data_IF_138349606214
#
_entry.id   IF_138349606214
#
_cell.length_a   1.000
_cell.length_b   1.000
_cell.length_c   1.000
_cell.angle_alpha   90.00
_cell.angle_beta   90.00
_cell.angle_gamma   90.00
#
_symmetry.space_group_name_H-M   'P 1'
#
loop_
_entity.id
_entity.type
_entity.pdbx_description
1 polymer ?
#
# COMPACT_ATOMS: atom_id res chain seq x y z
N UNK A 1 -5.80 -21.21 -19.83
CA UNK A 1 -5.66 -20.13 -19.01
C UNK A 1 -6.67 -19.22 -18.52
N UNK A 2 -6.98 -19.10 -18.09
CA UNK A 2 -8.00 -18.42 -17.47
C UNK A 2 -7.54 -16.28 -17.68
N UNK A 3 -7.93 -15.88 -18.86
CA UNK A 3 -7.26 -14.36 -18.67
C UNK A 3 -8.31 -13.31 -18.27
N UNK A 4 -8.88 -14.19 -17.19
CA UNK A 4 -10.15 -13.13 -16.61
C UNK A 4 -8.78 -12.42 -14.90
N UNK A 5 -9.59 -11.46 -14.53
CA UNK A 5 -8.97 -10.51 -13.64
C UNK A 5 -9.41 -11.51 -12.03
N UNK A 6 -8.54 -11.62 -10.99
CA UNK A 6 -8.97 -11.88 -9.92
C UNK A 6 -9.36 -11.54 -8.95
N UNK A 7 -10.33 -12.20 -8.22
CA UNK A 7 -11.36 -11.43 -7.21
C UNK A 7 -10.63 -11.24 -5.92
N UNK A 8 -11.15 -10.77 -5.24
CA UNK A 8 -10.63 -11.48 -3.79
C UNK A 8 -11.11 -12.45 -3.29
N UNK A 9 -10.31 -13.14 -2.60
CA UNK A 9 -10.66 -14.19 -2.00
C UNK A 9 -12.01 -14.40 -0.98
N UNK A 10 -12.76 -16.00 -0.79
CA UNK A 10 -13.93 -15.58 -0.24
C UNK A 10 -15.03 -15.26 -0.82
N UNK A 11 -16.19 -14.87 0.02
CA UNK A 11 -17.26 -14.37 -0.56
C UNK A 11 -17.60 -12.79 -0.78
N UNK A 12 -17.58 -12.47 -1.56
CA UNK A 12 -18.22 -11.01 -2.05
C UNK A 12 -18.49 -10.14 -0.60
N UNK A 13 -19.51 -10.32 0.17
CA UNK A 13 -19.95 -9.74 1.25
C UNK A 13 -18.89 -9.30 2.14
N UNK A 14 -17.91 -10.26 2.10
CA UNK A 14 -16.45 -9.94 3.39
C UNK A 14 -15.39 -9.89 2.05
N UNK A 15 -15.34 -9.49 1.18
CA UNK A 15 -14.11 -8.68 0.57
C UNK A 15 -13.88 -7.48 1.11
N UNK A 16 -14.09 -6.76 1.62
CA UNK A 16 -13.63 -5.54 1.95
C UNK A 16 -13.03 -6.25 3.49
N UNK A 17 -13.17 -7.29 4.04
CA UNK A 17 -12.17 -7.83 5.23
C UNK A 17 -10.49 -8.19 4.56
N UNK A 18 -11.08 -8.76 3.37
CA UNK A 18 -9.38 -9.44 2.21
C UNK A 18 -8.48 -7.99 2.25
N UNK A 19 -9.38 -7.23 1.57
CA UNK A 19 -8.75 -5.77 0.92
C UNK A 19 -8.19 -5.08 1.83
N UNK A 20 -8.73 -4.83 3.14
CA UNK A 20 -7.86 -4.12 3.79
C UNK A 20 -7.01 -4.43 4.96
N UNK A 21 -6.30 -4.11 4.95
CA UNK A 21 -5.38 -4.05 6.36
C UNK A 21 -6.13 -3.43 7.69
N UNK A 22 -6.16 -2.36 7.27
CA UNK A 22 -6.82 -1.10 8.40
C UNK A 22 -7.87 -0.11 7.72
N UNK A 23 -8.72 0.74 8.22
CA UNK A 23 -10.13 1.40 7.64
C UNK A 23 -10.33 2.45 8.81
N UNK A 24 -10.21 3.65 8.73
CA UNK A 24 -10.53 4.67 9.57
C UNK A 24 -9.32 4.92 10.67
N UNK A 25 -10.09 4.86 11.84
CA UNK A 25 -9.53 5.10 13.44
C UNK A 25 -8.22 4.01 13.39
N UNK A 26 -8.58 2.53 13.29
CA UNK A 26 -8.04 1.64 13.06
C UNK A 26 -6.68 1.50 12.30
N UNK A 27 -6.37 2.67 11.56
CA UNK A 27 -5.47 2.94 11.16
C UNK A 27 -3.93 3.19 11.91
N UNK A 28 -2.70 3.14 12.38
CA UNK A 28 -1.94 3.47 12.98
C UNK A 28 -1.21 4.33 12.36
N UNK A 29 -0.77 5.42 13.61
CA UNK A 29 -0.31 6.66 12.56
C UNK A 29 1.27 6.82 12.26
N UNK A 30 1.95 5.66 12.75
CA UNK A 30 3.16 5.46 12.48
C UNK A 30 3.88 4.95 11.12
N UNK A 31 2.44 4.07 10.87
CA UNK A 31 2.29 3.27 9.56
C UNK A 31 3.11 4.30 8.77
N UNK A 32 3.83 3.90 8.23
CA UNK A 32 4.15 4.28 6.49
C UNK A 32 3.73 4.55 5.38
N UNK A 33 3.84 5.71 4.63
CA UNK A 33 2.75 5.76 3.68
C UNK A 33 3.76 4.36 2.61
N UNK A 34 2.22 3.62 1.92
CA UNK A 34 2.39 2.57 1.23
C UNK A 34 1.31 2.95 0.34
N UNK A 35 1.81 1.56 -0.85
CA UNK A 35 0.97 1.11 -2.50
C UNK A 35 -0.29 0.81 -1.74
N UNK A 36 -1.27 1.60 -2.45
CA UNK A 36 -2.81 0.84 -1.91
C UNK A 36 -3.56 1.91 -0.91
N UNK A 37 -2.58 2.56 -0.26
CA UNK A 37 -3.15 3.58 0.85
C UNK A 37 -3.86 4.80 0.11
N UNK A 38 -5.51 5.15 0.75
CA UNK A 38 -6.06 5.79 0.13
C UNK A 38 -6.07 7.20 0.93
N UNK A 39 -6.16 8.24 0.82
CA UNK A 39 -6.18 9.31 1.42
C UNK A 39 -7.27 10.50 1.32
N UNK A 40 -7.81 10.88 2.36
CA UNK A 40 -9.04 11.78 1.58
C UNK A 40 -8.07 13.38 1.31
N UNK A 41 -8.70 13.98 1.16
CA UNK A 41 -8.59 15.59 0.55
C UNK A 41 -7.06 15.97 0.28
N UNK A 42 -6.95 15.15 -0.26
CA UNK A 42 -5.05 15.05 -1.38
C UNK A 42 -5.44 16.35 -2.27
N UNK A 43 -4.63 17.39 -2.03
CA UNK A 43 -4.38 18.62 -2.78
C UNK A 43 -4.05 17.91 -4.06
N UNK A 44 -4.36 18.09 -5.09
CA UNK A 44 -4.52 17.41 -6.59
C UNK A 44 -4.85 19.03 -7.72
N UNK A 45 -3.84 19.04 -8.11
CA UNK A 45 -3.82 20.18 -8.89
C UNK A 45 -3.51 19.57 -10.33
N UNK A 46 -5.00 19.96 -11.47
CA UNK A 46 -5.29 20.02 -12.58
C UNK A 46 -4.48 20.58 -13.29
N UNK A 47 -5.07 19.79 -14.76
CA UNK A 47 -4.52 20.08 -16.38
C UNK A 47 -4.52 21.50 -16.39
N UNK A 48 -5.84 22.21 -15.74
CA UNK A 48 -6.48 23.50 -15.87
C UNK A 48 -5.59 24.42 -14.25
N UNK A 49 -4.38 24.09 -14.24
CA UNK A 49 -4.24 24.82 -12.78
C UNK A 49 -4.84 24.75 -11.51
N UNK A 50 -6.24 24.02 -11.26
CA UNK A 50 -7.24 24.53 -10.51
C UNK A 50 -6.60 23.38 -9.04
N UNK A 51 -5.67 23.74 -7.79
CA UNK A 51 -5.94 23.19 -6.85
C UNK A 51 -7.22 22.64 -5.98
N UNK A 52 -7.76 21.52 -6.05
CA UNK A 52 -9.20 20.87 -5.02
C UNK A 52 -8.42 19.62 -4.16
N UNK A 53 -9.07 19.87 -3.12
CA UNK A 53 -8.73 18.36 -2.28
C UNK A 53 -9.75 17.29 -2.64
N UNK A 54 -8.85 16.08 -2.71
CA UNK A 54 -9.71 15.08 -3.97
C UNK A 54 -9.43 13.80 -2.97
N UNK A 55 -10.05 12.60 -2.80
CA UNK A 55 -9.91 11.42 -2.43
C UNK A 55 -8.89 10.91 -3.33
N UNK A 56 -7.68 10.30 -2.81
CA UNK A 56 -7.38 9.35 -3.76
C UNK A 56 -6.54 8.05 -3.13
N UNK A 57 -5.79 7.32 -4.07
CA UNK A 57 -5.21 6.05 -3.77
C UNK A 57 -3.81 6.07 -4.46
N UNK A 58 -2.70 5.69 -3.47
CA UNK A 58 -1.44 5.77 -3.96
C UNK A 58 -1.13 4.69 -4.85
N UNK A 59 -0.96 4.88 -6.09
CA UNK A 59 -0.91 3.09 -7.30
C UNK A 59 0.76 3.53 -7.26
N UNK A 60 1.61 4.03 -6.80
CA UNK A 60 3.09 3.92 -7.30
C UNK A 60 3.38 2.76 -7.14
N UNK A 61 4.39 2.05 -7.45
CA UNK A 61 4.91 0.62 -7.27
C UNK A 61 5.57 0.62 -6.30
N UNK A 62 5.27 -0.33 -5.02
CA UNK A 62 6.13 -0.65 -3.65
C UNK A 62 8.06 -0.26 -4.41
N UNK A 63 8.52 -0.41 -5.68
CA UNK A 63 9.50 -0.88 -5.27
C UNK A 63 10.48 0.74 -6.19
N UNK A 64 9.07 1.46 -6.13
CA UNK A 64 9.74 2.65 -6.58
C UNK A 64 9.03 3.91 -5.75
N UNK A 65 8.90 3.55 -4.42
CA UNK A 65 8.04 4.19 -3.92
C UNK A 65 8.86 4.93 -2.69
N UNK A 66 10.28 3.76 -2.59
CA UNK A 66 11.50 4.56 -1.85
C UNK A 66 12.81 4.76 -3.05
N UNK A 67 12.98 5.73 -3.32
CA UNK A 67 14.07 5.36 -4.77
C UNK A 67 15.63 5.18 -3.93
N UNK A 68 16.01 6.25 -2.80
CA UNK A 68 17.21 5.24 -2.35
C UNK A 68 17.17 4.69 -0.88
N UNK A 69 15.78 4.04 -1.16
CA UNK A 69 15.45 2.84 -0.16
C UNK A 69 15.24 3.60 1.12
N UNK A 70 15.37 4.46 1.88
CA UNK A 70 15.35 5.64 2.95
C UNK A 70 13.90 6.54 2.76
N UNK A 71 14.07 7.13 2.24
CA UNK A 71 13.33 8.57 1.39
C UNK A 71 12.14 8.49 0.50
N UNK A 72 10.48 8.72 1.50
CA UNK A 72 10.13 8.44 0.34
C UNK A 72 9.68 9.88 -1.06
N UNK A 73 9.75 8.87 -2.19
CA UNK A 73 10.13 9.43 -3.62
C UNK A 73 9.09 11.00 -3.17
N UNK A 74 9.66 12.10 -3.87
CA UNK A 74 8.99 13.36 -3.14
C UNK A 74 7.83 13.73 -4.26
N UNK A 75 7.26 12.58 -5.72
CA UNK A 75 6.20 12.70 -6.29
C UNK A 75 5.42 11.46 -6.15
N UNK A 76 4.43 10.87 -5.89
CA UNK A 76 3.75 9.67 -6.04
C UNK A 76 2.39 10.09 -7.17
N UNK A 77 2.75 8.86 -7.75
CA UNK A 77 1.46 7.96 -8.77
C UNK A 77 0.35 8.26 -7.52
N UNK A 78 -1.03 8.83 -8.05
CA UNK A 78 -2.09 8.45 -7.46
C UNK A 78 -2.73 8.44 -8.70
N UNK A 79 -4.45 7.50 -7.81
CA UNK A 79 -5.44 7.80 -8.62
C UNK A 79 -6.78 8.41 -8.12
N UNK A 80 -7.66 8.96 -8.69
CA UNK A 80 -8.54 9.74 -8.05
C UNK A 80 -9.58 8.25 -7.58
N UNK A 81 -9.91 8.59 -6.36
CA UNK A 81 -11.09 7.53 -6.03
C UNK A 81 -12.70 8.13 -5.95
N UNK A 82 -13.56 7.50 -6.77
CA UNK A 82 -14.71 8.13 -6.75
C UNK A 82 -15.77 7.15 -6.10
N UNK A 83 -16.87 7.73 -5.94
CA UNK A 83 -18.22 6.73 -5.64
C UNK A 83 -18.63 5.57 -6.64
N UNK A 84 -18.68 4.51 -6.19
CA UNK A 84 -18.89 3.88 -7.21
C UNK A 84 -20.20 2.42 -6.73
N UNK A 85 -21.09 1.82 -6.99
CA UNK A 85 -21.83 0.68 -7.09
C UNK A 85 -20.72 -0.65 -6.31
N UNK A 86 -21.78 -1.51 -5.56
CA UNK A 86 -21.05 -2.58 -5.53
C UNK A 86 -20.98 -3.80 -6.94
N UNK A 87 -19.96 -4.24 -7.07
CA UNK A 87 -19.39 -5.37 -8.24
C UNK A 87 -20.09 -5.83 -7.85
N UNK A 88 -20.60 -7.04 -8.90
CA UNK A 88 -21.04 -8.35 -8.62
C UNK A 88 -19.44 -8.92 -8.44
N UNK A 89 -19.21 -10.52 -8.47
CA UNK A 89 -17.87 -11.18 -8.65
C UNK A 89 -17.76 -11.25 -10.56
N UNK A 90 -19.06 -11.40 -11.13
CA UNK A 90 -18.52 -11.53 -12.82
C UNK A 90 -17.82 -10.02 -13.10
N UNK A 91 -18.53 -8.87 -12.71
CA UNK A 91 -18.16 -8.03 -13.10
C UNK A 91 -16.99 -7.30 -12.72
N UNK A 92 -16.31 -7.98 -11.24
CA UNK A 92 -15.42 -7.68 -10.98
C UNK A 92 -14.41 -8.03 -11.64
N UNK A 93 -14.30 -9.23 -12.33
CA UNK A 93 -13.32 -9.91 -13.67
C UNK A 93 -13.27 -9.32 -14.50
N UNK A 94 -14.49 -8.56 -14.58
CA UNK A 94 -14.86 -7.74 -16.24
C UNK A 94 -14.35 -6.32 -16.35
N UNK A 95 -14.33 -5.44 -14.97
CA UNK A 95 -14.23 -4.21 -15.23
C UNK A 95 -12.49 -4.15 -15.04
N UNK A 96 -11.97 -3.53 -16.45
CA UNK A 96 -10.46 -3.04 -16.57
C UNK A 96 -10.33 -1.71 -16.11
N UNK A 97 -10.85 -0.83 -15.71
CA UNK A 97 -10.53 0.45 -16.27
C UNK A 97 -10.54 0.87 -14.99
N UNK A 98 -11.12 -0.02 -13.37
CA UNK A 98 -11.04 0.92 -12.02
C UNK A 98 -10.89 -0.90 -10.98
N UNK A 99 -10.34 -0.42 -9.63
CA UNK A 99 -10.75 -1.54 -9.01
C UNK A 99 -12.11 -0.83 -7.71
N UNK A 100 -12.86 -1.71 -7.46
CA UNK A 100 -13.37 -1.26 -6.53
C UNK A 100 -13.13 -1.97 -5.17
N UNK A 101 -13.75 -1.05 -4.05
CA UNK A 101 -13.11 -0.62 -2.77
C UNK A 101 -14.84 -0.73 -1.90
N UNK A 102 -15.03 -1.78 -1.67
CA UNK A 102 -15.87 -1.76 -0.83
C UNK A 102 -16.02 -1.51 0.38
N UNK A 103 -17.08 -1.33 0.99
CA UNK A 103 -17.31 -0.65 2.18
C UNK A 103 -15.87 0.33 2.61
N UNK A 104 -15.45 1.26 1.82
CA UNK A 104 -14.13 1.99 2.11
C UNK A 104 -14.50 3.06 2.99
N UNK A 105 -15.61 3.69 3.06
CA UNK A 105 -16.34 4.21 4.01
C UNK A 105 -16.95 3.48 5.27
N UNK A 106 -16.76 2.71 6.00
CA UNK A 106 -17.92 2.41 6.37
C UNK A 106 -18.53 2.58 7.75
N UNK A 107 -18.83 4.41 7.94
CA UNK A 107 -19.56 5.09 9.16
C UNK A 107 -20.29 6.06 7.85
N UNK A 108 -20.10 5.71 6.52
CA UNK A 108 -21.27 6.45 5.47
C UNK A 108 -22.27 5.84 5.35
N UNK A 109 -23.57 6.48 5.16
CA UNK A 109 -24.56 5.88 4.62
C UNK A 109 -24.27 4.99 3.58
N UNK A 110 -25.19 3.99 2.90
CA UNK A 110 -25.27 3.19 2.40
C UNK A 110 -24.72 3.46 0.88
N UNK A 111 -25.21 4.52 0.18
CA UNK A 111 -24.76 5.07 -1.15
C UNK A 111 -23.58 5.41 -0.97
N UNK A 112 -22.94 6.06 -0.07
CA UNK A 112 -21.48 6.36 0.37
C UNK A 112 -20.10 5.47 0.48
N UNK A 113 -20.84 4.46 0.87
CA UNK A 113 -20.12 3.54 1.14
C UNK A 113 -18.68 3.06 0.36
N UNK A 114 -18.97 1.99 -0.74
CA UNK A 114 -18.35 1.61 -1.81
C UNK A 114 -17.96 2.91 -3.14
N UNK A 115 -17.17 2.50 -2.93
CA UNK A 115 -15.97 3.98 -4.23
C UNK A 115 -15.09 2.55 -4.70
N UNK A 116 -14.82 3.26 -6.26
CA UNK A 116 -13.63 3.17 -7.25
C UNK A 116 -12.20 3.86 -6.86
N UNK A 117 -10.78 3.44 -7.36
CA UNK A 117 -9.98 3.80 -7.79
C UNK A 117 -10.16 3.50 -9.26
N UNK A 118 -10.13 5.01 -10.05
CA UNK A 118 -10.22 4.91 -11.87
C UNK A 118 -8.62 5.27 -12.58
N UNK A 119 -8.11 4.52 -13.00
CA UNK A 119 -7.00 4.12 -13.52
C UNK A 119 -6.68 4.92 -14.89
N UNK A 120 -8.13 5.88 -15.20
CA UNK A 120 -7.89 6.61 -16.45
C UNK A 120 -8.11 8.49 -15.83
N UNK A 121 -7.86 7.99 -14.30
CA UNK A 121 -7.83 9.55 -13.81
C UNK A 121 -6.42 9.42 -12.88
N UNK A 122 -5.52 9.53 -13.08
CA UNK A 122 -4.50 9.48 -12.66
C UNK A 122 -3.89 11.24 -12.53
N UNK A 123 -2.87 10.78 -11.16
CA UNK A 123 -2.46 12.33 -10.81
C UNK A 123 -1.22 12.29 -10.29
N UNK A 124 -0.41 13.35 -10.11
CA UNK A 124 0.86 13.03 -9.47
C UNK A 124 0.81 14.12 -8.51
N UNK A 125 0.95 13.81 -7.05
CA UNK A 125 1.31 14.33 -5.78
C UNK A 125 2.37 14.65 -5.31
N UNK A 126 2.47 15.60 -4.72
CA UNK A 126 4.08 15.63 -3.64
C UNK A 126 3.53 14.96 -1.97
N UNK A 127 4.18 14.43 -2.26
CA UNK A 127 4.30 13.22 -0.98
C UNK A 127 3.96 13.94 -0.26
N UNK A 128 4.23 14.70 0.62
CA UNK A 128 4.61 15.90 1.82
C UNK A 128 3.28 16.65 1.66
N UNK A 129 2.16 16.42 0.49
CA UNK A 129 1.15 17.09 0.83
C UNK A 129 -0.03 15.85 1.51
N UNK A 130 0.53 14.58 1.56
CA UNK A 130 -0.20 13.19 2.16
C UNK A 130 -0.38 13.28 3.22
N UNK A 131 -1.39 13.80 4.27
CA UNK A 131 -1.76 14.17 5.43
C UNK A 131 -2.18 12.62 6.03
N UNK A 132 -0.66 12.06 7.00
CA UNK A 132 -1.08 10.72 7.24
C UNK A 132 -2.60 10.83 8.46
N UNK A 133 -2.78 11.88 8.68
CA UNK A 133 -4.12 11.68 9.83
C UNK A 133 -5.41 12.11 8.86
N UNK A 134 -5.60 12.14 7.36
CA UNK A 134 -6.74 11.83 6.41
C UNK A 134 -6.53 10.68 5.70
N UNK A 135 -5.64 9.73 6.26
CA UNK A 135 -5.45 7.76 5.56
C UNK A 135 -6.92 7.10 5.87
N UNK A 136 -7.36 6.92 4.53
CA UNK A 136 -8.81 6.66 5.22
C UNK A 136 -8.59 4.77 5.09
N UNK A 137 -8.13 3.96 4.57
CA UNK A 137 -7.55 3.26 4.15
C UNK A 137 -6.37 2.31 3.63
N UNK A 138 -5.36 1.54 4.41
CA UNK A 138 -4.46 0.30 4.04
C UNK A 138 -4.88 -0.66 3.63
N UNK A 139 -4.31 -1.29 2.06
CA UNK A 139 -4.42 -2.52 1.58
C UNK A 139 -3.64 -3.74 2.33
N UNK A 140 -4.24 -4.77 2.01
CA UNK A 140 -3.47 -5.83 2.73
C UNK A 140 -2.57 -5.80 1.37
N UNK A 141 -2.07 -7.12 1.66
CA UNK A 141 -0.68 -7.36 0.53
C UNK A 141 -1.32 -8.08 -0.45
N UNK A 142 -2.16 -9.12 -0.32
CA UNK A 142 -3.44 -9.42 -1.02
C UNK A 142 -3.91 -8.81 -1.75
N UNK A 143 -4.82 -6.96 -1.21
CA UNK A 143 -5.33 -6.17 -1.66
C UNK A 143 -4.38 -5.55 -2.80
N UNK A 144 -2.99 -5.03 -2.54
CA UNK A 144 -1.94 -4.34 -3.11
C UNK A 144 -1.38 -5.49 -4.56
N UNK A 145 -1.88 -6.84 -4.63
CA UNK A 145 -1.60 -7.44 -5.66
C UNK A 145 -2.44 -7.52 -6.59
N UNK A 146 -3.45 -7.43 -5.94
CA UNK A 146 -4.96 -7.38 -6.91
C UNK A 146 -5.12 -6.01 -7.76
N UNK A 147 -4.46 -4.75 -6.70
CA UNK A 147 -4.56 -3.58 -7.79
C UNK A 147 -3.51 -3.61 -8.60
N UNK A 148 -2.34 -3.95 -8.68
CA UNK A 148 -1.39 -4.00 -9.01
C UNK A 148 -1.34 -4.76 -10.52
N UNK A 149 -2.36 -6.11 -10.34
CA UNK A 149 -2.68 -6.96 -11.19
C UNK A 149 -4.05 -6.20 -12.75
N UNK A 150 -4.21 -5.41 -11.57
CA UNK A 150 -5.32 -4.65 -12.81
C UNK A 150 -4.65 -3.48 -12.97
N UNK A 151 -4.08 -2.97 -12.66
CA UNK A 151 -2.93 -1.51 -12.91
C UNK A 151 -2.14 -2.36 -14.10
N UNK A 152 -1.77 -3.48 -14.27
CA UNK A 152 -0.93 -3.93 -15.45
C UNK A 152 -1.81 -4.17 -16.14
N UNK A 153 -2.90 -5.10 -16.04
CA UNK A 153 -3.47 -5.40 -17.21
C UNK A 153 -4.47 -4.20 -17.83
N UNK A 154 -4.89 -2.91 -17.07
CA UNK A 154 -5.25 -1.70 -17.90
C UNK A 154 -4.51 -1.20 -18.84
N UNK A 155 -2.90 -1.09 -18.16
CA UNK A 155 -1.81 -0.52 -19.47
C UNK A 155 -1.62 -1.52 -20.51
N UNK A 156 -1.53 -2.86 -20.01
CA UNK A 156 -1.01 -3.78 -21.08
C UNK A 156 -1.19 -4.98 -21.67
N UNK A 157 -3.09 -4.47 -21.37
CA UNK A 157 -3.86 -5.84 -21.48
C UNK A 157 -3.45 -7.44 -21.15
N UNK A 158 -2.40 -7.92 -20.73
CA UNK A 158 -1.84 -8.67 -20.06
C UNK A 158 -2.56 -9.00 -18.74
N UNK A 159 -2.72 -10.36 -18.21
CA UNK A 159 -2.70 -10.48 -17.09
C UNK A 159 -1.84 -10.99 -16.70
N UNK A 160 -1.16 -10.34 -15.40
CA UNK A 160 -0.46 -11.68 -14.55
C UNK A 160 -0.44 -12.05 -13.35
N UNK A 161 -0.48 -13.31 -12.74
CA UNK A 161 -0.84 -13.80 -11.70
C UNK A 161 -0.80 -13.12 -10.29
N UNK A 162 -1.66 -12.66 -9.90
CA UNK A 162 -1.43 -12.48 -7.88
C UNK A 162 -0.10 -12.85 -7.31
N UNK A 163 -0.38 -14.34 -7.47
CA UNK A 163 0.67 -15.21 -7.26
C UNK A 163 2.29 -14.53 -8.07
N UNK A 164 2.42 -14.36 -9.00
CA UNK A 164 3.72 -14.25 -9.75
C UNK A 164 3.89 -12.62 -9.27
N UNK A 165 2.75 -11.42 -9.20
CA UNK A 165 3.26 -10.30 -8.40
C UNK A 165 3.71 -10.37 -6.95
N UNK A 166 3.32 -11.37 -5.98
CA UNK A 166 3.43 -11.90 -4.81
C UNK A 166 5.05 -12.04 -5.09
N UNK A 167 5.73 -13.24 -5.88
CA UNK A 167 6.52 -13.92 -5.63
C UNK A 167 8.00 -12.48 -5.88
N UNK A 168 7.44 -11.40 -6.82
CA UNK A 168 8.63 -10.55 -7.10
C UNK A 168 8.19 -9.26 -6.18
N UNK A 169 7.27 -8.93 -5.92
CA UNK A 169 7.39 -7.96 -4.67
C UNK A 169 7.15 -8.18 -3.24
N UNK A 170 7.55 -9.65 -2.69
CA UNK A 170 6.86 -10.35 -1.15
C UNK A 170 8.00 -9.85 -0.63
N UNK A 171 9.26 -9.36 -0.71
CA UNK A 171 10.50 -9.08 -0.14
C UNK A 171 10.26 -7.42 0.18
N UNK A 172 9.54 -6.64 -0.71
CA UNK A 172 9.09 -5.42 -0.15
C UNK A 172 8.00 -5.08 0.90
N UNK A 173 6.92 -5.75 0.68
CA UNK A 173 5.98 -5.98 1.69
C UNK A 173 6.70 -6.69 3.36
N UNK A 174 7.65 -6.88 3.17
CA UNK A 174 8.29 -7.73 4.50
C UNK A 174 8.70 -6.60 5.05
N UNK A 175 9.98 -5.87 4.03
CA UNK A 175 10.62 -4.60 4.52
C UNK A 175 9.55 -3.35 5.19
N UNK A 176 8.63 -3.57 4.18
CA UNK A 176 7.39 -2.51 4.93
C UNK A 176 6.85 -2.85 6.21
N UNK A 177 6.36 -4.16 6.48
CA UNK A 177 5.97 -5.00 8.18
C UNK A 177 6.69 -4.66 8.83
N UNK A 178 8.01 -4.82 8.17
CA UNK A 178 8.93 -4.18 9.43
C UNK A 178 9.47 -3.22 10.26
N UNK A 179 9.39 -2.38 8.87
CA UNK A 179 9.44 -0.73 9.08
C UNK A 179 7.81 -0.51 10.01
N UNK A 180 7.02 -0.90 9.73
CA UNK A 180 5.90 -0.37 10.71
C UNK A 180 6.10 -0.80 12.20
N UNK A 181 6.75 -2.80 12.21
CA UNK A 181 6.37 -3.10 13.37
C UNK A 181 7.16 -2.20 14.69
N UNK A 182 8.52 -1.90 13.83
CA UNK A 182 10.18 -1.10 14.31
C UNK A 182 9.26 0.49 15.26
N UNK A 183 8.58 1.02 13.36
CA UNK A 183 8.23 2.63 13.97
C UNK A 183 6.99 2.39 15.30
N UNK A 184 6.19 1.16 15.53
CA UNK A 184 5.13 1.17 16.61
C UNK A 184 6.21 0.64 17.86
N UNK A 185 6.64 -0.02 17.96
CA UNK A 185 7.64 0.00 19.34
C UNK A 185 8.32 1.22 19.44
N UNK A 186 9.14 1.46 18.22
CA UNK A 186 9.65 3.39 18.89
C UNK A 186 8.76 3.80 19.18
N UNK A 187 6.97 4.44 18.81
CA UNK A 187 6.35 5.04 19.41
C UNK A 187 6.09 4.89 20.89
N UNK A 188 5.76 3.69 21.20
CA UNK A 188 6.03 3.44 22.32
C UNK A 188 6.43 3.99 23.34
N UNK A 189 7.74 4.03 22.80
CA UNK A 189 8.78 4.97 23.40
C UNK A 189 8.87 6.18 23.85
N UNK A 190 8.08 6.89 22.49
CA UNK A 190 7.77 8.13 22.43
C UNK A 190 9.32 8.82 21.26
N UNK A 191 9.21 7.62 20.42
CA UNK A 191 10.56 8.09 19.25
C UNK A 191 9.62 8.56 18.31
N UNK A 192 9.83 9.69 17.54
CA UNK A 192 9.50 10.31 16.63
C UNK A 192 9.78 9.51 15.37
N UNK A 193 8.41 8.90 14.77
CA UNK A 193 8.17 7.99 13.64
C UNK A 193 9.31 8.12 12.06
N UNK A 194 9.64 9.21 12.11
CA UNK A 194 10.88 9.71 10.73
C UNK A 194 12.02 9.50 11.08
N UNK A 195 12.90 9.31 12.43
CA UNK A 195 13.65 8.70 13.30
C UNK A 195 13.48 7.53 13.46
N UNK A 196 12.47 6.61 13.74
CA UNK A 196 12.52 5.35 14.05
C UNK A 196 12.54 4.85 12.59
N UNK A 197 11.81 4.87 11.56
CA UNK A 197 12.05 4.45 10.03
C UNK A 197 13.76 4.69 9.62
N UNK A 198 14.55 5.79 10.07
CA UNK A 198 16.39 5.95 9.38
C UNK A 198 16.34 5.03 10.60
N UNK A 199 16.40 4.32 11.58
CA UNK A 199 17.28 3.76 12.14
C UNK A 199 16.45 2.15 11.82
N UNK A 200 16.00 1.56 11.31
CA UNK A 200 15.10 0.31 11.17
C UNK A 200 15.62 0.44 9.59
N UNK A 201 15.61 1.25 8.66
CA UNK A 201 16.47 1.12 7.70
C UNK A 201 17.98 0.98 7.11
N UNK A 202 18.47 1.61 8.48
CA UNK A 202 19.76 1.77 8.52
C UNK A 202 20.57 0.65 8.91
N UNK A 203 19.77 -0.46 10.15
CA UNK A 203 20.00 -1.67 10.46
C UNK A 203 19.71 -2.94 8.82
N UNK A 204 18.47 -2.54 8.48
CA UNK A 204 18.23 -3.11 7.13
C UNK A 204 18.97 -3.53 6.56
N UNK A 205 20.04 -2.55 5.77
CA UNK A 205 21.18 -2.36 5.13
C UNK A 205 22.50 -2.16 6.16
N UNK A 206 22.79 -2.23 6.99
CA UNK A 206 24.04 -3.03 7.54
C UNK A 206 24.71 -3.83 7.04
N UNK A 207 25.52 -3.92 6.51
CA UNK A 207 26.59 -4.57 5.71
C UNK A 207 26.75 -6.03 7.02
N UNK A 208 26.50 -7.06 6.87
CA UNK A 208 26.76 -8.43 7.72
C UNK A 208 27.85 -8.76 7.26
N UNK A 209 28.78 -8.42 6.16
CA UNK A 209 30.15 -9.05 5.54
C UNK A 209 30.03 -9.33 4.11
N UNK A 210 30.84 -8.88 3.09
CA UNK A 210 30.72 -9.26 2.13
C UNK A 210 29.50 -8.38 1.21
N UNK A 211 28.99 -7.41 1.85
CA UNK A 211 28.03 -7.11 1.04
C UNK A 211 26.70 -7.33 1.18
N UNK A 212 26.54 -7.82 2.08
CA UNK A 212 25.79 -8.98 2.33
C UNK A 212 24.27 -7.75 3.41
N UNK A 213 23.52 -7.51 3.03
CA UNK A 213 22.56 -6.61 3.76
C UNK A 213 20.99 -7.43 3.78
N UNK A 214 20.44 -7.59 5.23
CA UNK A 214 19.49 -7.95 5.86
C UNK A 214 18.01 -7.51 4.81
N UNK A 215 18.46 -6.57 4.26
CA UNK A 215 17.17 -6.20 3.23
C UNK A 215 17.16 -6.82 2.00
N UNK A 216 18.51 -7.44 0.90
CA UNK A 216 18.31 -8.30 -0.08
C UNK A 216 18.38 -9.89 0.59
N UNK A 217 18.31 -10.08 1.62
CA UNK A 217 17.55 -11.42 2.14
C UNK A 217 16.47 -11.85 2.29
N UNK A 218 15.51 -10.44 2.56
CA UNK A 218 14.13 -10.32 2.08
C UNK A 218 14.10 -10.95 1.06
N UNK A 219 14.34 -10.87 0.23
CA UNK A 219 13.66 -11.43 -1.66
C UNK A 219 13.97 -13.15 -1.14
N UNK A 220 14.48 -13.51 -0.71
CA UNK A 220 14.69 -15.13 -0.16
C UNK A 220 13.34 -15.53 0.83
N UNK A 221 12.08 -15.87 0.61
CA UNK A 221 10.81 -16.88 1.71
C UNK A 221 11.36 -16.97 2.71
N UNK A 222 12.33 -17.78 2.53
CA UNK A 222 13.22 -18.92 3.94
C UNK A 222 13.74 -17.87 4.82
N UNK A 223 14.60 -16.37 4.51
CA UNK A 223 15.18 -15.91 5.41
C UNK A 223 14.15 -14.93 6.03
N UNK A 224 13.20 -14.39 5.51
CA UNK A 224 11.88 -13.34 6.37
C UNK A 224 11.39 -13.86 7.77
N UNK A 225 11.16 -14.84 7.82
CA UNK A 225 10.81 -15.17 9.51
C UNK A 225 12.20 -14.94 10.25
N UNK A 226 13.04 -15.16 10.08
CA UNK A 226 14.28 -14.85 10.57
C UNK A 226 14.88 -13.57 10.59
N UNK A 227 14.25 -12.44 10.03
CA UNK A 227 15.25 -11.49 9.71
C UNK A 227 14.26 -10.61 10.66
N UNK A 228 12.99 -11.28 10.85
CA UNK A 228 11.65 -10.12 11.17
C UNK A 228 11.74 -10.54 12.77
N UNK A 229 12.05 -11.68 13.50
CA UNK A 229 12.50 -11.86 14.47
C UNK A 229 13.92 -11.29 15.30
N UNK A 230 14.61 -11.02 14.58
CA UNK A 230 15.84 -10.60 14.52
C UNK A 230 15.81 -8.79 14.99
N UNK A 231 14.58 -8.27 13.82
CA UNK A 231 13.83 -7.07 13.61
C UNK A 231 13.59 -6.66 15.36
N UNK A 232 12.49 -7.51 15.80
CA UNK A 232 11.79 -7.74 16.90
C UNK A 232 13.27 -7.55 18.21
N UNK A 233 14.18 -8.80 18.39
CA UNK A 233 15.02 -7.87 19.18
C UNK A 233 15.87 -7.09 19.19
N UNK A 234 15.99 -6.66 18.18
CA UNK A 234 16.65 -5.13 18.18
C UNK A 234 15.62 -4.10 18.28
N UNK A 235 14.71 -3.95 18.28
CA UNK A 235 13.91 -2.86 18.82
C UNK A 235 13.90 -3.09 20.03
N UNK A 236 13.70 -4.22 20.98
CA UNK A 236 13.43 -4.31 22.22
C UNK A 236 14.70 -3.83 23.38
N UNK A 237 16.10 -4.15 22.28
CA UNK A 237 17.21 -3.67 22.50
C UNK A 237 17.71 -2.34 22.54
N UNK A 238 16.98 -1.90 21.73
CA UNK A 238 17.13 -0.02 21.54
C UNK A 238 16.14 0.99 22.29
N UNK A 239 15.04 0.27 22.41
CA UNK A 239 13.54 1.23 22.99
C UNK A 239 13.14 0.31 24.48
#
# INVERSE_FOLDING_TARGET
>A
MSHDLETPPGEPGRWAEQLYRARGEAIPRWRPVFTGDVFDAAPVTTSSGTTAGRTVMVLQHPCAMRTDGVNLATRLLVGEVSHHRVLTPEEWRGFTKLMSLPDLNSSATSRKRHQAVVFDRLEVVDSSALDVGRRLACLTHAGVNLLLQRRVHYDTRVVVTTHDIQAVTGGVYEEADIIEDWCEAASLAGIETSLATEDCVAWLRADLGGGLMRQRMLEDQQNRSGIRRAARAETVKRY
#
